data_IF_318144509886
#
_entry.id   IF_318144509886
#
_cell.length_a   1.000
_cell.length_b   1.000
_cell.length_c   1.000
_cell.angle_alpha   90.00
_cell.angle_beta   90.00
_cell.angle_gamma   90.00
#
_symmetry.space_group_name_H-M   'P 1'
#
loop_
_entity.id
_entity.type
_entity.pdbx_description
1 polymer ?
#
# COMPACT_ATOMS: atom_id res chain seq x y z
N UNK A 1 18.71 -39.43 -21.22
CA UNK A 1 17.88 -39.81 -20.16
C UNK A 1 18.22 -39.17 -18.60
N UNK A 2 18.23 -37.98 -18.67
CA UNK A 2 18.40 -37.07 -16.90
C UNK A 2 18.46 -38.55 -16.12
N UNK A 3 19.62 -38.57 -15.32
CA UNK A 3 19.24 -39.05 -14.14
C UNK A 3 18.08 -38.42 -13.10
N UNK A 4 17.52 -39.35 -11.86
CA UNK A 4 16.95 -39.08 -10.97
C UNK A 4 16.92 -38.22 -10.26
N UNK A 5 18.60 -38.42 -10.39
CA UNK A 5 18.94 -37.08 -9.07
C UNK A 5 18.68 -35.48 -9.43
N UNK A 6 19.62 -35.35 -10.78
CA UNK A 6 19.32 -33.99 -11.77
C UNK A 6 17.96 -33.77 -11.84
N UNK A 7 17.09 -34.38 -11.62
CA UNK A 7 15.49 -34.06 -12.14
C UNK A 7 14.87 -33.35 -10.53
N UNK A 8 15.67 -33.69 -9.41
CA UNK A 8 15.40 -33.59 -8.05
C UNK A 8 15.65 -32.05 -7.96
N UNK A 9 16.84 -32.01 -8.49
CA UNK A 9 17.99 -31.11 -8.36
C UNK A 9 17.00 -30.13 -8.87
N UNK A 10 16.89 -30.08 -10.45
CA UNK A 10 16.32 -28.93 -11.19
C UNK A 10 15.17 -28.60 -10.49
N UNK A 11 13.77 -29.73 -10.26
CA UNK A 11 12.79 -29.45 -9.45
C UNK A 11 12.96 -28.46 -7.82
N UNK A 12 13.96 -28.78 -6.99
CA UNK A 12 14.27 -27.86 -6.16
C UNK A 12 14.72 -26.57 -6.88
N UNK A 13 15.60 -26.36 -7.42
CA UNK A 13 15.97 -24.90 -8.12
C UNK A 13 14.62 -24.21 -8.62
N UNK A 14 13.97 -24.83 -9.51
CA UNK A 14 12.43 -23.94 -9.79
C UNK A 14 12.03 -23.75 -9.03
N UNK A 15 11.51 -24.29 -8.08
CA UNK A 15 10.94 -24.06 -7.01
C UNK A 15 11.32 -22.56 -6.11
N UNK A 16 13.02 -22.80 -5.75
CA UNK A 16 13.67 -21.83 -4.80
C UNK A 16 13.15 -20.55 -5.71
N UNK A 17 13.75 -20.64 -6.96
CA UNK A 17 13.56 -18.97 -7.84
C UNK A 17 12.42 -18.65 -7.92
N UNK A 18 11.32 -19.47 -8.17
CA UNK A 18 9.74 -19.22 -7.52
C UNK A 18 9.55 -18.24 -6.87
N UNK A 19 9.95 -18.83 -5.39
CA UNK A 19 10.04 -17.89 -4.46
C UNK A 19 9.89 -16.95 -3.98
N UNK A 20 11.57 -17.02 -4.91
CA UNK A 20 12.66 -15.66 -4.81
C UNK A 20 11.56 -14.83 -5.80
N UNK A 21 11.45 -14.78 -6.48
CA UNK A 21 10.43 -14.35 -7.75
C UNK A 21 9.15 -13.99 -6.67
N UNK A 22 8.44 -14.68 -6.67
CA UNK A 22 7.14 -13.81 -5.49
C UNK A 22 7.29 -13.19 -4.37
N UNK A 23 8.90 -13.50 -3.67
CA UNK A 23 9.06 -12.56 -2.86
C UNK A 23 9.43 -11.05 -3.59
N UNK A 24 10.36 -11.06 -4.43
CA UNK A 24 10.57 -10.23 -5.03
C UNK A 24 8.90 -8.87 -5.88
N UNK A 25 8.52 -9.85 -6.43
CA UNK A 25 6.91 -9.52 -6.90
C UNK A 25 6.32 -8.49 -5.79
N UNK A 26 6.04 -9.71 -4.38
CA UNK A 26 5.11 -8.77 -3.81
C UNK A 26 5.44 -7.65 -3.09
N UNK A 27 7.02 -7.56 -2.71
CA UNK A 27 8.13 -6.14 -2.60
C UNK A 27 8.21 -5.31 -3.47
N UNK A 28 8.06 -5.26 -4.55
CA UNK A 28 8.46 -4.83 -5.87
C UNK A 28 5.96 -4.13 -5.81
N UNK A 29 5.29 -4.65 -5.47
CA UNK A 29 4.11 -4.54 -5.03
C UNK A 29 3.80 -3.93 -4.27
N UNK A 30 4.48 -3.96 -2.78
CA UNK A 30 4.36 -3.08 -2.09
C UNK A 30 4.62 -1.23 -1.75
N UNK A 31 5.79 -1.86 -2.80
CA UNK A 31 6.39 -0.15 -3.22
C UNK A 31 5.91 0.33 -3.94
N UNK A 32 4.99 -0.15 -5.05
CA UNK A 32 4.16 0.39 -6.08
C UNK A 32 2.36 0.99 -5.83
N UNK A 33 2.43 0.50 -3.97
CA UNK A 33 1.19 0.61 -3.56
C UNK A 33 0.96 1.50 -2.84
N UNK A 34 2.10 1.67 -1.67
CA UNK A 34 2.57 2.52 -0.58
C UNK A 34 3.10 3.82 -0.56
N UNK A 35 2.32 4.32 -0.23
CA UNK A 35 3.29 5.80 0.26
C UNK A 35 4.83 6.05 1.15
N UNK A 36 5.60 6.16 0.88
CA UNK A 36 7.12 5.65 1.30
C UNK A 36 7.63 6.69 2.34
N UNK A 37 6.59 8.28 2.57
CA UNK A 37 6.58 8.91 3.92
C UNK A 37 5.70 8.32 5.12
N UNK A 38 4.79 8.13 4.79
CA UNK A 38 3.64 8.00 5.72
C UNK A 38 2.77 6.73 5.80
N UNK A 39 3.98 5.58 5.04
CA UNK A 39 3.51 4.21 5.37
C UNK A 39 2.08 4.09 4.76
N UNK A 40 0.97 5.14 4.20
CA UNK A 40 -0.40 4.74 3.74
C UNK A 40 -0.52 4.16 2.41
N UNK A 41 -1.77 3.52 1.57
CA UNK A 41 -2.31 3.31 0.96
C UNK A 41 -1.81 4.69 -0.15
N UNK A 42 -0.77 4.65 -1.08
CA UNK A 42 -0.47 5.86 -2.25
C UNK A 42 -1.92 5.99 -3.06
N UNK A 43 -1.96 6.81 -3.92
CA UNK A 43 -2.89 7.51 -4.77
C UNK A 43 -3.17 5.69 -5.60
N UNK A 44 -2.59 5.39 -6.36
CA UNK A 44 -2.78 4.05 -7.13
C UNK A 44 -3.59 3.50 -6.31
N UNK A 45 -2.92 2.81 -5.32
CA UNK A 45 -3.57 1.64 -4.48
C UNK A 45 -4.99 2.73 -3.30
N UNK A 46 -5.15 3.86 -3.40
CA UNK A 46 -7.04 4.04 -3.43
C UNK A 46 -7.68 4.34 -4.28
N UNK A 47 -7.04 4.52 -6.03
CA UNK A 47 -7.79 4.81 -6.96
C UNK A 47 -8.26 2.92 -6.65
N UNK A 48 -7.37 2.30 -7.13
CA UNK A 48 -7.72 0.64 -7.35
C UNK A 48 -9.11 0.07 -6.44
N UNK A 49 -8.83 0.42 -5.27
CA UNK A 49 -9.60 -0.01 -3.93
C UNK A 49 -11.25 0.76 -4.31
N UNK A 50 -10.98 2.08 -4.21
CA UNK A 50 -12.35 3.05 -4.88
C UNK A 50 -12.64 2.32 -5.62
N UNK A 51 -12.22 1.87 -7.09
CA UNK A 51 -13.37 1.07 -8.01
C UNK A 51 -13.78 0.26 -7.54
N UNK A 52 -13.21 -0.54 -6.94
CA UNK A 52 -13.61 -2.11 -6.57
C UNK A 52 -15.20 -1.82 -5.23
N UNK A 53 -14.52 -0.44 -4.23
CA UNK A 53 -15.89 -0.39 -3.41
C UNK A 53 -17.42 0.20 -4.36
N UNK A 54 -16.99 1.33 -4.89
CA UNK A 54 -17.95 1.38 -5.69
C UNK A 54 -19.21 0.54 -6.74
N UNK A 55 -18.24 -0.37 -7.28
CA UNK A 55 -19.04 -1.91 -8.00
C UNK A 55 -19.54 -2.49 -6.88
N UNK A 56 -18.73 -2.57 -5.45
CA UNK A 56 -19.43 -3.30 -4.33
C UNK A 56 -20.71 -3.16 -4.47
N UNK A 57 -20.22 -1.66 -3.75
CA UNK A 57 -21.77 -0.66 -3.58
C UNK A 57 -23.03 -0.77 -4.76
N UNK A 58 -22.56 -0.54 -5.88
CA UNK A 58 -23.94 -0.86 -6.88
C UNK A 58 -24.64 -1.81 -6.50
N UNK A 59 -23.66 -3.16 -7.05
CA UNK A 59 -24.16 -4.51 -7.02
C UNK A 59 -24.81 -5.32 -5.67
N UNK A 60 -24.96 -4.63 -4.44
CA UNK A 60 -25.20 -4.93 -3.32
C UNK A 60 -25.91 -3.76 -2.60
N UNK A 61 -26.26 -2.57 -3.18
CA UNK A 61 -27.33 -1.32 -2.74
C UNK A 61 -26.86 -1.22 -1.30
N UNK A 62 -25.24 -1.05 -1.03
CA UNK A 62 -24.93 -0.82 0.12
C UNK A 62 -24.18 0.82 0.05
N UNK A 63 -24.63 1.63 0.80
CA UNK A 63 -23.96 2.66 1.07
C UNK A 63 -22.75 3.13 1.15
N UNK A 64 -21.81 3.97 0.26
CA UNK A 64 -20.60 4.07 0.08
C UNK A 64 -20.47 5.73 0.46
N UNK A 65 -19.00 6.07 1.13
CA UNK A 65 -18.94 7.26 1.81
C UNK A 65 -17.54 7.47 1.33
N UNK A 66 -17.26 8.71 1.28
CA UNK A 66 -15.74 9.22 1.20
C UNK A 66 -15.44 10.74 1.25
N UNK A 67 -14.31 10.31 2.56
CA UNK A 67 -13.80 11.72 2.91
C UNK A 67 -12.55 11.96 2.42
N UNK A 68 -12.29 13.50 2.30
CA UNK A 68 -10.67 13.76 1.33
C UNK A 68 -11.49 14.73 2.31
N UNK A 69 -9.37 15.32 3.36
CA UNK A 69 -8.96 16.14 4.15
C UNK A 69 -7.82 16.56 3.63
N UNK A 70 -7.83 17.48 3.80
CA UNK A 70 -6.15 18.50 3.81
C UNK A 70 -5.46 19.25 5.21
N UNK A 71 -4.52 19.52 5.50
CA UNK A 71 -3.89 19.89 6.44
C UNK A 71 -3.75 21.34 6.66
N UNK A 72 -4.25 22.35 7.06
CA UNK A 72 -4.75 23.28 7.10
C UNK A 72 -3.01 24.85 7.17
N UNK A 73 -2.98 25.10 6.59
CA UNK A 73 -1.61 25.77 6.51
C UNK A 73 -0.50 24.76 6.46
N UNK A 74 -0.58 23.59 6.15
CA UNK A 74 1.17 22.95 5.96
C UNK A 74 2.28 23.26 5.43
N UNK A 75 2.03 24.22 4.34
CA UNK A 75 2.95 25.55 3.75
C UNK A 75 3.51 26.42 4.66
N UNK A 76 2.88 26.95 5.49
CA UNK A 76 3.48 27.81 6.58
C UNK A 76 4.38 26.79 7.68
N UNK A 77 3.89 25.52 8.14
CA UNK A 77 4.70 24.91 8.92
C UNK A 77 6.20 23.84 8.13
N UNK A 78 6.22 23.75 6.98
CA UNK A 78 7.40 23.85 6.26
C UNK A 78 8.11 25.34 5.78
N UNK A 79 7.41 26.34 5.50
CA UNK A 79 8.29 27.45 5.79
C UNK A 79 9.05 28.22 6.91
N UNK A 80 7.99 27.71 7.94
CA UNK A 80 8.62 27.90 9.88
C UNK A 80 9.52 26.87 10.37
N UNK A 81 9.56 26.22 9.99
CA UNK A 81 10.06 24.37 10.60
C UNK A 81 10.95 23.84 9.83
N UNK A 82 10.96 23.92 8.63
CA UNK A 82 11.56 22.75 7.03
C UNK A 82 10.64 22.10 7.29
N UNK A 83 10.94 21.12 6.00
CA UNK A 83 10.69 20.15 5.25
C UNK A 83 10.65 19.12 5.92
N UNK A 84 11.96 18.83 6.83
CA UNK A 84 11.94 17.25 7.79
C UNK A 84 11.08 17.75 8.72
N UNK A 85 10.42 18.66 9.37
CA UNK A 85 9.78 18.77 10.43
C UNK A 85 8.18 18.35 9.84
N UNK A 86 7.86 19.03 8.29
CA UNK A 86 6.94 18.87 7.54
C UNK A 86 6.85 17.20 7.80
N UNK A 87 7.46 16.55 6.99
CA UNK A 87 7.32 14.99 7.22
C UNK A 87 7.41 14.40 8.04
N UNK A 88 7.42 14.60 9.71
CA UNK A 88 7.06 14.35 10.58
C UNK A 88 5.53 14.57 11.14
N UNK A 89 5.20 15.68 10.89
CA UNK A 89 3.76 15.95 10.77
C UNK A 89 2.91 15.24 9.76
N UNK A 90 3.50 15.01 8.81
CA UNK A 90 2.59 14.04 8.07
C UNK A 90 2.67 12.83 8.22
N UNK A 91 3.19 12.34 8.48
CA UNK A 91 3.64 11.00 9.32
C UNK A 91 2.84 10.95 10.51
N UNK A 92 2.85 11.57 11.31
CA UNK A 92 1.76 11.82 12.46
C UNK A 92 0.34 12.11 12.04
N UNK A 93 -0.07 12.80 11.31
CA UNK A 93 -1.10 12.93 11.04
C UNK A 93 -1.86 11.24 10.01
N UNK A 94 -0.80 10.93 8.95
CA UNK A 94 -1.01 9.50 8.52
C UNK A 94 -1.53 8.70 10.00
N UNK A 95 -0.56 8.18 10.99
CA UNK A 95 -0.87 7.22 12.17
C UNK A 95 -1.67 7.60 12.77
N UNK A 96 -2.38 9.00 13.09
CA UNK A 96 -3.59 9.51 13.89
C UNK A 96 -4.84 8.87 12.98
N UNK A 97 -4.85 9.34 11.94
CA UNK A 97 -5.82 9.38 10.64
C UNK A 97 -5.91 7.46 11.18
N UNK A 98 -5.31 6.54 10.66
CA UNK A 98 -5.30 5.45 10.78
C UNK A 98 -5.99 5.17 12.20
N UNK A 99 -5.51 5.34 13.65
CA UNK A 99 -5.82 4.77 14.52
C UNK A 99 -7.25 5.01 14.87
N UNK A 100 -7.91 5.78 13.96
CA UNK A 100 -9.49 5.99 14.30
C UNK A 100 -10.50 5.16 13.27
N UNK A 101 -9.68 4.43 12.33
CA UNK A 101 -10.27 3.79 11.01
C UNK A 101 -10.76 2.80 11.58
N UNK A 102 -12.33 2.00 10.74
CA UNK A 102 -12.67 0.56 11.65
C UNK A 102 -12.25 -0.23 10.41
N UNK A 103 -11.91 -1.38 10.85
CA UNK A 103 -11.67 -2.12 10.18
C UNK A 103 -11.95 -2.50 8.42
N UNK A 104 -13.39 -1.83 8.64
CA UNK A 104 -13.51 -2.10 7.12
C UNK A 104 -13.86 -0.36 6.58
N UNK A 105 -12.88 0.30 7.08
CA UNK A 105 -12.16 1.57 6.66
C UNK A 105 -11.08 1.49 6.20
N UNK A 106 -10.66 2.49 4.88
CA UNK A 106 -9.46 2.35 4.06
C UNK A 106 -8.98 3.57 4.49
#
# INVERSE_FOLDING_TARGET
MLTHQEMRHYATTTVTLNQDLQGANRRLAALATTDALTNLPNHRALSERLDQEVERAQRYGHPLSLLFFDGDRFKQVNDTYGHAIGDAVLRELGSRATSILRAGDI
#
